data_IF_343355484477
#
_entry.id   IF_343355484477
#
_cell.length_a   1.000
_cell.length_b   1.000
_cell.length_c   1.000
_cell.angle_alpha   90.00
_cell.angle_beta   90.00
_cell.angle_gamma   90.00
#
_symmetry.space_group_name_H-M   'P 1'
#
loop_
_entity.id
_entity.type
_entity.pdbx_description
1 polymer ?
#
# COMPACT_ATOMS: atom_id res chain seq x y z
N UNK A 1 8.25 8.47 -11.94
CA UNK A 1 9.25 7.37 -11.78
C UNK A 1 9.28 6.27 -11.35
N UNK A 2 10.05 5.42 -12.16
CA UNK A 2 10.02 4.05 -12.02
C UNK A 2 10.84 3.05 -10.79
N UNK A 3 10.87 1.90 -10.45
CA UNK A 3 10.95 1.25 -9.50
C UNK A 3 12.97 1.96 -9.95
N UNK A 4 13.57 1.51 -11.12
CA UNK A 4 14.89 1.70 -11.06
C UNK A 4 15.80 2.71 -10.66
N UNK A 5 14.77 3.84 -10.82
CA UNK A 5 15.14 5.31 -10.27
C UNK A 5 14.65 5.79 -9.20
N UNK A 6 13.79 5.03 -8.34
CA UNK A 6 13.43 4.67 -7.34
C UNK A 6 14.62 4.61 -5.94
N UNK A 7 15.02 3.06 -6.53
CA UNK A 7 16.40 2.68 -6.55
C UNK A 7 17.35 3.26 -6.37
N UNK A 8 17.86 4.28 -7.46
CA UNK A 8 18.54 5.12 -7.15
C UNK A 8 18.60 6.61 -6.21
N UNK A 9 17.89 6.52 -6.07
CA UNK A 9 17.16 7.83 -5.17
C UNK A 9 17.83 6.85 -4.18
N UNK A 10 17.01 6.06 -3.34
CA UNK A 10 17.56 5.54 -1.91
C UNK A 10 18.95 5.17 -1.99
N UNK A 11 19.55 4.86 -2.79
CA UNK A 11 20.80 4.76 -2.49
C UNK A 11 21.69 6.53 -2.54
N UNK A 12 21.62 7.36 -3.00
CA UNK A 12 22.00 8.43 -3.11
C UNK A 12 21.63 9.32 -1.90
N UNK A 13 20.60 9.27 -1.29
CA UNK A 13 19.49 9.35 0.17
C UNK A 13 20.72 8.99 1.39
N UNK A 14 20.85 7.73 0.89
CA UNK A 14 21.95 6.52 1.82
C UNK A 14 23.58 7.01 2.33
N UNK A 15 23.68 7.45 1.12
CA UNK A 15 25.01 8.47 1.00
C UNK A 15 24.70 9.53 1.74
N UNK A 16 23.94 10.20 1.35
CA UNK A 16 24.26 11.60 2.65
C UNK A 16 24.21 11.36 4.13
N UNK A 17 23.52 9.89 4.28
CA UNK A 17 23.62 9.67 5.65
C UNK A 17 24.72 8.89 6.23
N UNK A 18 25.31 8.53 5.11
CA UNK A 18 26.91 7.86 5.60
C UNK A 18 26.38 6.28 5.73
N UNK A 19 25.31 5.67 4.65
CA UNK A 19 24.71 4.36 5.31
C UNK A 19 25.70 3.55 3.56
N UNK A 20 26.23 2.74 3.22
CA UNK A 20 26.78 2.13 2.15
C UNK A 20 25.39 1.12 1.79
N UNK A 21 25.18 1.43 0.56
CA UNK A 21 23.63 0.40 0.16
C UNK A 21 23.89 0.31 -1.46
N UNK A 22 24.25 -0.62 -1.96
CA UNK A 22 24.14 -0.97 -3.75
C UNK A 22 22.51 -1.11 -4.02
N UNK A 23 22.34 -1.08 -4.80
CA UNK A 23 21.55 -0.81 -5.83
C UNK A 23 21.38 -2.31 -5.67
N UNK A 24 21.43 -3.36 -5.83
CA UNK A 24 21.40 -4.65 -5.82
C UNK A 24 21.02 -5.03 -4.44
N UNK A 25 21.35 -4.45 -3.25
CA UNK A 25 20.96 -4.43 -2.04
C UNK A 25 19.61 -4.01 -1.48
N UNK A 26 19.14 -2.67 -2.05
CA UNK A 26 18.37 -1.80 -2.57
C UNK A 26 16.88 -2.85 -2.71
N UNK A 27 17.10 -3.34 -4.10
CA UNK A 27 16.01 -4.17 -4.78
C UNK A 27 16.15 -5.58 -4.21
N UNK A 28 16.60 -6.35 -3.50
CA UNK A 28 16.48 -7.16 -2.22
C UNK A 28 15.85 -7.06 -1.07
N UNK A 29 16.02 -5.66 -0.77
CA UNK A 29 15.06 -5.07 0.59
C UNK A 29 14.10 -4.96 0.08
N UNK A 30 13.72 -4.05 -1.06
CA UNK A 30 11.95 -4.24 -0.89
C UNK A 30 11.21 -4.93 -1.14
N UNK A 31 12.19 -6.23 -2.01
CA UNK A 31 11.22 -7.70 -2.00
C UNK A 31 10.75 -8.03 -0.78
N UNK A 32 11.83 -7.79 0.35
CA UNK A 32 11.60 -8.29 1.94
C UNK A 32 10.71 -7.57 2.81
N UNK A 33 11.00 -6.23 2.02
CA UNK A 33 9.71 -5.34 2.77
C UNK A 33 8.53 -5.31 2.29
N UNK A 34 8.43 -5.67 1.09
CA UNK A 34 6.84 -5.94 0.69
C UNK A 34 6.78 -7.33 1.30
N UNK A 35 7.10 -8.47 1.64
CA UNK A 35 6.57 -9.46 2.00
C UNK A 35 6.32 -9.47 3.17
N UNK A 36 7.08 -8.66 3.92
CA UNK A 36 7.08 -8.35 5.55
C UNK A 36 5.61 -8.06 5.90
N UNK A 37 5.10 -7.08 4.66
CA UNK A 37 4.16 -5.61 4.99
C UNK A 37 3.03 -6.97 4.62
N UNK A 38 2.88 -8.11 3.26
CA UNK A 38 1.85 -8.36 2.93
C UNK A 38 1.40 -9.50 4.01
N UNK A 39 2.55 -10.47 4.65
CA UNK A 39 2.24 -11.25 5.34
C UNK A 39 1.80 -10.71 6.87
N UNK A 40 2.16 -9.22 7.47
CA UNK A 40 1.69 -9.00 8.30
C UNK A 40 0.13 -8.16 8.17
N UNK A 41 -0.19 -7.69 6.95
CA UNK A 41 -1.57 -7.22 6.82
C UNK A 41 -2.43 -9.06 6.94
N UNK A 42 -1.88 -9.65 6.26
CA UNK A 42 -2.86 -11.30 5.76
C UNK A 42 -3.01 -11.74 7.45
N UNK A 43 -2.15 -11.37 8.28
CA UNK A 43 -2.58 -11.72 9.79
C UNK A 43 -3.46 -11.29 10.49
N UNK A 44 -3.78 -10.14 9.99
CA UNK A 44 -4.54 -9.16 10.45
C UNK A 44 -3.89 -7.47 11.08
N UNK A 45 -2.58 -7.91 10.81
CA UNK A 45 -1.95 -6.74 11.65
C UNK A 45 -1.88 -5.62 10.78
N UNK A 46 -1.82 -4.23 11.42
CA UNK A 46 -1.84 -3.11 10.97
C UNK A 46 -0.17 -2.78 11.27
N UNK A 47 0.35 -2.33 10.21
CA UNK A 47 1.37 -1.83 9.92
C UNK A 47 2.23 -0.57 9.55
N UNK A 48 2.39 -0.16 10.17
CA UNK A 48 3.18 1.99 10.09
C UNK A 48 4.14 2.07 9.83
N UNK A 49 4.32 2.07 8.38
CA UNK A 49 6.14 2.25 7.86
C UNK A 49 6.30 3.31 6.82
N UNK A 50 7.31 3.66 6.67
CA UNK A 50 6.88 4.95 5.18
C UNK A 50 6.01 5.97 5.64
N UNK A 51 5.66 6.53 6.61
CA UNK A 51 4.51 7.39 6.86
C UNK A 51 3.35 6.78 5.93
N UNK A 52 3.09 5.24 5.84
CA UNK A 52 1.64 4.70 5.28
C UNK A 52 1.44 4.07 6.45
N UNK A 53 0.08 3.73 6.49
CA UNK A 53 -0.64 2.58 7.36
C UNK A 53 -0.79 1.73 6.00
N UNK A 54 -0.77 0.32 6.40
CA UNK A 54 -1.45 -1.07 5.73
C UNK A 54 -2.10 -1.57 6.84
N UNK A 55 -3.41 -2.05 6.62
CA UNK A 55 -4.36 -2.82 7.21
C UNK A 55 -5.54 -3.91 6.26
N UNK A 56 -5.64 -4.29 7.02
CA UNK A 56 -6.55 -5.14 6.37
C UNK A 56 -8.45 -4.34 6.83
N UNK A 57 -9.37 -4.50 5.81
CA UNK A 57 -10.43 -4.22 6.06
C UNK A 57 -11.36 -5.15 5.80
N UNK A 58 -12.56 -4.50 6.60
CA UNK A 58 -13.61 -6.02 6.20
C UNK A 58 -14.77 -5.53 5.13
N UNK A 59 -14.74 -5.55 4.28
CA UNK A 59 -15.78 -4.88 3.43
C UNK A 59 -17.58 -6.01 3.47
N UNK A 60 -18.44 -4.69 3.84
CA UNK A 60 -19.66 -5.44 4.31
C UNK A 60 -20.11 -5.93 2.84
N UNK A 61 -21.21 -7.19 2.86
CA UNK A 61 -22.29 -6.90 2.08
C UNK A 61 -22.87 -6.27 1.67
N UNK A 62 -22.80 -6.06 -0.06
CA UNK A 62 -23.54 -5.32 -1.04
C UNK A 62 -24.07 -6.05 -1.68
N UNK A 63 -25.07 -5.74 -2.25
CA UNK A 63 -25.96 -5.74 -3.12
C UNK A 63 -26.96 -5.01 -4.01
N UNK A 64 -28.00 -5.18 -5.34
CA UNK A 64 -28.34 -4.28 -6.01
C UNK A 64 -29.08 -4.88 -7.00
N UNK A 65 -29.68 -4.03 -7.24
CA UNK A 65 -30.66 -4.78 -8.92
C UNK A 65 -29.74 -3.78 -10.40
N UNK A 66 -29.68 -4.81 -11.25
CA UNK A 66 -29.04 -4.07 -12.15
C UNK A 66 -30.35 -4.04 -13.34
N UNK A 67 -30.97 -3.04 -14.33
CA UNK A 67 -31.56 -3.21 -15.50
C UNK A 67 -30.80 -3.06 -16.55
N UNK A 68 -30.86 -4.41 -17.09
CA UNK A 68 -30.54 -4.20 -18.72
C UNK A 68 -31.41 -4.92 -19.73
N UNK A 69 -31.78 -3.94 -20.64
CA UNK A 69 -32.89 -4.32 -21.23
C UNK A 69 -33.92 -4.33 -21.01
N UNK A 70 -34.38 -3.97 -20.28
CA UNK A 70 -35.71 -4.22 -19.59
C UNK A 70 -36.09 -5.86 -18.78
N UNK A 71 -34.68 -6.08 -18.32
CA UNK A 71 -35.12 -7.24 -17.40
C UNK A 71 -33.92 -6.67 -16.23
N UNK A 72 -34.69 -6.87 -14.98
CA UNK A 72 -34.38 -7.18 -13.74
C UNK A 72 -33.01 -8.16 -13.26
N UNK A 73 -31.98 -7.79 -12.97
CA UNK A 73 -31.21 -8.97 -12.34
C UNK A 73 -30.80 -8.57 -11.29
N UNK A 74 -30.68 -9.18 -10.02
CA UNK A 74 -30.38 -8.99 -8.30
C UNK A 74 -28.87 -9.60 -8.63
N UNK A 75 -28.29 -8.37 -8.34
CA UNK A 75 -26.93 -8.96 -7.63
C UNK A 75 -26.60 -8.75 -6.20
N UNK A 76 -25.40 -10.17 -6.00
CA UNK A 76 -24.68 -9.55 -4.54
C UNK A 76 -23.29 -9.87 -4.81
N UNK A 77 -22.77 -8.97 -3.79
CA UNK A 77 -21.71 -9.17 -3.67
C UNK A 77 -21.27 -9.30 -1.79
N UNK A 78 -20.26 -10.57 -1.60
CA UNK A 78 -20.99 -11.13 -0.42
C UNK A 78 -19.93 -10.37 0.29
N UNK A 79 -19.79 -10.24 1.44
CA UNK A 79 -18.96 -9.55 2.51
C UNK A 79 -17.14 -10.07 2.30
N UNK A 80 -16.03 -9.79 2.25
CA UNK A 80 -14.89 -9.92 1.96
C UNK A 80 -13.62 -8.63 2.57
N UNK A 81 -12.90 -9.31 3.39
CA UNK A 81 -11.41 -8.68 3.36
C UNK A 81 -10.39 -7.99 2.34
N UNK A 82 -10.47 -6.53 2.58
CA UNK A 82 -9.25 -6.44 1.84
C UNK A 82 -8.33 -5.41 2.19
N UNK A 83 -7.07 -5.25 1.47
CA UNK A 83 -6.35 -4.44 2.12
C UNK A 83 -6.46 -3.18 1.80
N UNK A 84 -5.90 -2.27 2.74
CA UNK A 84 -5.82 -0.88 2.12
C UNK A 84 -4.76 -0.29 2.84
N UNK A 85 -4.38 1.01 1.78
CA UNK A 85 -3.18 1.29 2.36
C UNK A 85 -3.37 2.70 2.13
N UNK A 86 -3.23 4.13 3.33
CA UNK A 86 -2.71 4.85 3.50
C UNK A 86 -2.20 5.93 4.16
N UNK A 87 -2.04 7.41 3.98
CA UNK A 87 -1.01 7.81 4.39
C UNK A 87 -1.49 8.09 6.51
N UNK A 88 -0.34 8.44 7.22
CA UNK A 88 -0.58 8.35 8.49
C UNK A 88 -0.63 10.09 8.81
N UNK A 89 -1.90 10.33 9.35
CA UNK A 89 -2.39 11.34 9.45
C UNK A 89 -1.61 12.69 9.75
N UNK A 90 0.39 12.59 10.23
CA UNK A 90 0.80 13.45 10.50
C UNK A 90 1.42 13.53 9.38
N UNK A 91 1.84 12.40 8.19
CA UNK A 91 2.50 12.57 7.48
C UNK A 91 1.67 13.38 6.39
N UNK A 92 0.35 13.00 6.22
CA UNK A 92 -0.44 13.55 5.09
C UNK A 92 -0.35 15.22 5.30
N UNK A 93 -0.26 15.79 6.29
CA UNK A 93 -0.22 16.96 6.59
C UNK A 93 1.05 17.74 6.10
N UNK A 94 2.38 16.92 6.64
CA UNK A 94 3.25 17.33 6.45
C UNK A 94 3.38 17.54 4.54
N UNK A 95 3.16 16.36 4.33
CA UNK A 95 2.72 16.35 2.55
C UNK A 95 2.03 17.76 1.92
N UNK A 96 0.83 17.87 2.43
CA UNK A 96 0.50 18.86 1.71
C UNK A 96 0.81 20.24 2.15
N UNK A 97 1.84 20.80 3.35
CA UNK A 97 2.73 22.12 3.03
C UNK A 97 3.42 22.51 2.63
N UNK A 98 4.23 20.93 1.69
CA UNK A 98 5.03 20.44 0.72
C UNK A 98 5.07 21.36 -1.10
N UNK A 99 3.46 21.34 -0.89
CA UNK A 99 3.01 21.43 -1.97
C UNK A 99 2.20 22.86 -2.44
#
# INVERSE_FOLDING_TARGET
MNQKEFIKLIVQLAEKREIELTQSIVKELLVVIEEAVDTAVLNGNTVKVLGLKFEQVEKAETSGVTKLGGVEKAWTKPAHKAAKVSYLPSKRKELERLV
#
